data_IF_038908588366
#
_entry.id   IF_038908588366
#
_cell.length_a   1.000
_cell.length_b   1.000
_cell.length_c   1.000
_cell.angle_alpha   90.00
_cell.angle_beta   90.00
_cell.angle_gamma   90.00
#
_symmetry.space_group_name_H-M   'P 1'
#
loop_
_entity.id
_entity.type
_entity.pdbx_description
1 polymer ?
#
# COMPACT_ATOMS: atom_id res chain seq x y z
N UNK A 1 -13.02 2.49 -11.50
CA UNK A 1 -11.70 3.55 -10.95
C UNK A 1 -10.92 2.92 -10.00
N UNK A 2 -9.68 3.19 -10.23
CA UNK A 2 -8.85 2.86 -8.93
C UNK A 2 -8.42 4.16 -7.97
N UNK A 3 -8.93 3.41 -6.93
CA UNK A 3 -9.17 5.04 -5.91
C UNK A 3 -7.51 5.03 -5.79
N UNK A 4 -6.87 6.59 -5.72
CA UNK A 4 -5.60 6.84 -5.03
C UNK A 4 -4.86 6.12 -3.93
N UNK A 5 -5.89 6.00 -3.01
CA UNK A 5 -5.55 4.92 -1.97
C UNK A 5 -4.96 4.21 -2.11
N UNK A 6 -5.78 2.97 -2.64
CA UNK A 6 -5.01 1.85 -3.65
C UNK A 6 -4.00 1.42 -3.69
N UNK A 7 -3.62 2.67 -4.54
CA UNK A 7 -2.10 2.57 -5.41
C UNK A 7 -1.23 2.89 -4.11
N UNK A 8 -1.65 4.04 -3.25
CA UNK A 8 -0.56 4.17 -2.34
C UNK A 8 -0.57 3.13 -1.04
N UNK A 9 -1.55 2.39 -0.79
CA UNK A 9 -1.59 0.90 0.19
C UNK A 9 -0.66 -0.33 -0.76
N UNK A 10 -0.84 -0.36 -2.32
CA UNK A 10 0.01 -1.17 -2.71
C UNK A 10 1.82 -1.11 -2.69
N UNK A 11 2.11 0.29 -2.73
CA UNK A 11 3.30 0.95 -2.92
C UNK A 11 4.38 0.51 -1.59
N UNK A 12 3.21 1.09 -0.54
CA UNK A 12 3.62 0.87 1.11
C UNK A 12 3.62 -0.75 1.38
N UNK A 13 2.72 -1.46 0.87
CA UNK A 13 3.20 -3.11 0.57
C UNK A 13 3.87 -3.31 -0.12
N UNK A 14 4.55 -2.99 -1.28
CA UNK A 14 5.98 -3.52 -1.41
C UNK A 14 6.88 -2.82 -1.19
N UNK A 15 7.08 -1.70 -0.31
CA UNK A 15 7.96 -1.43 0.48
C UNK A 15 8.23 -1.84 1.95
N UNK A 16 7.10 -2.50 2.48
CA UNK A 16 7.26 -3.50 3.65
C UNK A 16 7.84 -5.18 3.07
N UNK A 17 6.80 -5.16 2.61
CA UNK A 17 7.60 -6.71 1.98
C UNK A 17 9.16 -6.78 1.81
N UNK A 18 9.32 -6.04 1.53
CA UNK A 18 11.03 -5.51 0.93
C UNK A 18 11.73 -5.71 1.56
N UNK A 19 11.17 -5.00 3.24
CA UNK A 19 11.67 -5.15 4.20
C UNK A 19 11.74 -5.75 5.39
N UNK A 20 10.78 -6.91 5.37
CA UNK A 20 10.28 -8.02 5.93
C UNK A 20 10.52 -9.24 4.99
N UNK A 21 11.82 -9.83 6.63
CA UNK A 21 12.39 -11.03 5.90
C UNK A 21 10.88 -12.02 5.83
N UNK A 22 11.25 -13.51 5.29
CA UNK A 22 10.31 -14.55 5.03
C UNK A 22 9.03 -14.51 4.08
N UNK A 23 9.16 -12.85 3.52
CA UNK A 23 8.10 -12.93 2.12
C UNK A 23 8.51 -13.54 1.51
N UNK A 24 7.68 -14.29 0.70
CA UNK A 24 8.08 -15.24 -0.57
C UNK A 24 8.02 -14.65 -1.57
N UNK A 25 8.99 -14.39 -2.67
CA UNK A 25 9.22 -14.10 -3.86
C UNK A 25 7.66 -14.19 -4.74
N UNK A 26 7.08 -15.26 -4.35
CA UNK A 26 5.72 -14.47 -5.79
C UNK A 26 4.73 -13.77 -5.08
N UNK A 27 4.55 -13.63 -3.49
CA UNK A 27 4.41 -12.68 -3.13
C UNK A 27 4.46 -11.55 -3.77
N UNK A 28 5.62 -11.43 -3.82
CA UNK A 28 6.64 -9.43 -4.26
C UNK A 28 6.28 -9.53 -5.86
N UNK A 29 6.38 -10.74 -6.38
CA UNK A 29 6.04 -10.31 -7.94
C UNK A 29 4.57 -10.00 -7.66
N UNK A 30 3.67 -10.30 -7.12
CA UNK A 30 1.87 -10.82 -7.39
C UNK A 30 1.69 -8.97 -6.84
N UNK A 31 2.38 -8.39 -5.72
CA UNK A 31 1.99 -7.10 -5.60
C UNK A 31 3.04 -6.20 -6.69
N UNK A 32 4.18 -6.56 -7.14
CA UNK A 32 4.86 -5.56 -8.24
C UNK A 32 4.02 -5.45 -9.53
N UNK A 33 3.39 -6.69 -10.61
CA UNK A 33 2.34 -6.77 -10.98
C UNK A 33 1.18 -5.59 -10.88
N UNK A 34 0.38 -5.81 -9.65
CA UNK A 34 -0.30 -4.80 -9.27
C UNK A 34 -0.05 -3.32 -9.44
N UNK A 35 1.31 -2.87 -9.04
CA UNK A 35 1.54 -1.40 -9.17
C UNK A 35 1.80 -1.00 -11.03
N UNK A 36 2.13 -2.60 -11.67
CA UNK A 36 2.36 -2.11 -12.91
C UNK A 36 1.43 -1.90 -13.85
N UNK A 37 0.45 -2.97 -14.05
CA UNK A 37 -0.46 -3.31 -14.69
C UNK A 37 -1.80 -1.68 -14.18
N UNK A 38 -1.79 -2.04 -12.94
CA UNK A 38 -3.13 -1.30 -11.87
C UNK A 38 -4.28 -1.95 -12.43
N UNK A 39 -4.46 -3.24 -12.64
CA UNK A 39 -5.73 -4.06 -13.11
C UNK A 39 -6.32 -4.34 -11.64
N UNK A 40 -7.32 -4.12 -11.66
CA UNK A 40 -8.18 -5.21 -10.15
C UNK A 40 -8.05 -6.33 -9.85
N UNK A 41 -7.89 -7.20 -11.29
CA UNK A 41 -7.63 -8.68 -11.29
C UNK A 41 -5.96 -8.94 -10.20
N UNK A 42 -5.21 -8.07 -10.96
CA UNK A 42 -3.74 -8.14 -10.15
C UNK A 42 -3.95 -7.90 -8.76
N UNK A 43 -4.31 -6.92 -8.49
CA UNK A 43 -4.46 -6.05 -7.07
C UNK A 43 -5.28 -7.06 -6.22
N UNK A 44 -6.09 -7.86 -6.94
CA UNK A 44 -6.58 -8.81 -5.79
C UNK A 44 -5.85 -10.17 -6.09
N UNK A 45 -5.23 -10.27 -7.09
CA UNK A 45 -4.42 -11.28 -6.83
C UNK A 45 -3.10 -11.25 -6.15
N UNK A 46 -2.43 -10.17 -5.94
CA UNK A 46 -1.82 -9.54 -5.03
C UNK A 46 -2.21 -9.87 -3.41
N UNK A 47 -3.77 -9.33 -3.14
CA UNK A 47 -4.36 -9.42 -2.07
C UNK A 47 -4.28 -10.84 -1.36
N UNK A 48 -4.56 -11.87 -2.10
CA UNK A 48 -4.60 -13.28 -2.10
C UNK A 48 -2.94 -13.86 -1.97
N UNK A 49 -2.18 -12.89 -2.45
CA UNK A 49 -0.90 -13.41 -2.18
C UNK A 49 -0.65 -13.31 -1.01
N UNK A 50 -0.73 -12.02 -0.38
CA UNK A 50 -0.62 -11.96 1.31
C UNK A 50 -1.13 -12.44 2.05
N UNK A 51 -2.77 -12.74 1.62
CA UNK A 51 -3.74 -13.61 2.82
C UNK A 51 -3.22 -15.10 2.89
N UNK A 52 -2.12 -15.48 1.75
CA UNK A 52 -1.67 -16.89 1.81
C UNK A 52 -0.41 -16.68 2.29
N UNK A 53 0.19 -15.76 3.12
CA UNK A 53 1.58 -15.77 4.35
C UNK A 53 0.51 -16.39 5.82
N UNK A 54 1.75 -16.83 5.83
CA UNK A 54 1.79 -17.63 7.51
C UNK A 54 1.04 -15.89 8.31
N UNK A 55 -0.19 -16.35 8.95
CA UNK A 55 -0.40 -15.55 9.76
C UNK A 55 -0.08 -14.49 10.54
N UNK A 56 1.30 -14.87 11.46
CA UNK A 56 2.11 -14.14 12.47
C UNK A 56 2.66 -12.72 11.14
N UNK A 57 3.32 -13.41 10.10
CA UNK A 57 3.74 -12.70 9.14
C UNK A 57 3.13 -11.79 8.58
N UNK A 58 1.83 -12.42 8.39
CA UNK A 58 0.80 -11.12 7.57
C UNK A 58 0.47 -9.86 8.48
N UNK A 59 -0.01 -10.05 9.75
CA UNK A 59 -0.10 -9.78 10.63
C UNK A 59 0.78 -8.09 10.76
N UNK A 60 2.54 -8.85 11.14
CA UNK A 60 3.56 -8.14 11.32
C UNK A 60 3.35 -6.98 9.75
N UNK A 61 3.19 -7.20 8.72
CA UNK A 61 3.10 -6.53 7.40
C UNK A 61 2.21 -5.54 7.73
N UNK A 62 1.32 -6.66 7.67
CA UNK A 62 -0.35 -5.35 7.65
C UNK A 62 -0.23 -4.44 8.64
N UNK A 63 0.19 -4.60 9.82
CA UNK A 63 0.24 -3.66 11.07
C UNK A 63 1.34 -2.39 10.23
N UNK A 64 2.52 -2.45 10.16
CA UNK A 64 3.48 -1.85 9.23
C UNK A 64 3.04 -1.34 8.23
N UNK A 65 2.30 -1.61 7.58
CA UNK A 65 1.82 -0.88 6.33
C UNK A 65 0.75 -0.08 7.24
N UNK A 66 -0.22 -0.25 7.90
CA UNK A 66 -0.87 1.14 8.64
C UNK A 66 -0.41 1.96 9.36
N UNK A 67 0.58 1.69 10.36
CA UNK A 67 1.53 2.86 10.87
C UNK A 67 1.91 3.67 9.68
N UNK A 68 2.96 3.22 8.79
CA UNK A 68 3.26 4.18 7.93
C UNK A 68 2.30 4.85 6.96
N UNK A 69 0.96 4.28 6.73
CA UNK A 69 0.26 5.11 5.89
C UNK A 69 -0.54 6.21 6.84
N UNK A 70 -0.59 5.72 7.98
CA UNK A 70 -0.85 6.89 9.35
C UNK A 70 0.05 7.93 9.40
N UNK A 71 1.31 7.66 9.11
CA UNK A 71 2.14 8.75 9.19
C UNK A 71 2.83 9.36 7.96
N UNK A 72 2.07 8.90 7.01
CA UNK A 72 2.17 9.66 5.51
C UNK A 72 1.73 11.29 5.77
N UNK A 73 2.62 12.08 6.54
CA UNK A 73 2.39 13.65 5.89
C UNK A 73 1.98 13.77 4.67
N UNK A 74 2.19 13.33 4.00
CA UNK A 74 1.84 13.39 2.35
C UNK A 74 0.45 13.57 1.95
N UNK A 75 -0.21 12.44 2.55
CA UNK A 75 -1.68 11.67 2.91
C UNK A 75 -2.25 12.61 3.82
N UNK A 76 -1.81 12.54 4.31
CA UNK A 76 -2.64 13.63 5.36
C UNK A 76 -3.26 15.02 4.70
N UNK A 77 -2.42 15.51 4.42
CA UNK A 77 -2.00 16.81 3.60
C UNK A 77 -2.90 16.73 2.36
N UNK A 78 -2.91 15.91 1.47
CA UNK A 78 -4.03 15.50 0.20
C UNK A 78 -5.41 15.53 0.90
N UNK A 79 -5.78 14.77 1.94
CA UNK A 79 -7.23 14.61 2.31
C UNK A 79 -7.39 15.69 3.07
N UNK A 80 -6.55 16.51 3.69
CA UNK A 80 -6.94 17.57 4.20
C UNK A 80 -7.29 19.28 3.00
N UNK A 81 -6.74 19.16 2.14
CA UNK A 81 -6.95 19.62 0.80
C UNK A 81 -8.40 19.56 0.45
N UNK A 82 -8.38 18.77 -0.03
CA UNK A 82 -9.81 17.77 -0.50
C UNK A 82 -10.80 17.69 0.56
N UNK A 83 -10.53 17.61 1.90
CA UNK A 83 -11.80 17.96 2.40
C UNK A 83 -12.40 19.29 3.02
N UNK A 84 -11.49 20.44 2.38
CA UNK A 84 -11.65 21.85 2.53
C UNK A 84 -11.80 22.38 1.45
N UNK A 85 -11.92 22.06 0.32
CA UNK A 85 -11.92 22.81 -1.36
C UNK A 85 -11.11 23.64 -1.61
N UNK A 86 -9.91 23.84 -0.39
CA UNK A 86 -8.70 24.67 -0.61
C UNK A 86 -7.58 23.82 -1.03
N UNK A 87 -6.83 24.09 -2.34
CA UNK A 87 -5.31 23.95 -2.66
C UNK A 87 -4.67 24.76 -1.74
N UNK A 88 -4.39 24.67 -0.68
CA UNK A 88 -3.14 25.24 0.70
C UNK A 88 -1.63 24.18 -0.03
N UNK A 89 -1.44 25.39 -0.58
CA UNK A 89 0.45 25.03 -1.24
C UNK A 89 0.96 24.12 0.20
N UNK A 90 1.52 23.24 0.05
CA UNK A 90 2.21 22.33 0.55
C UNK A 90 3.35 23.35 1.60
N UNK A 91 3.49 23.19 2.45
CA UNK A 91 4.71 24.18 3.21
C UNK A 91 6.27 23.18 2.82
N UNK A 92 7.26 24.03 2.33
CA UNK A 92 8.23 23.43 1.69
C UNK A 92 8.99 22.98 2.75
#
# INVERSE_FOLDING_TARGET
MIDPTDIRFFQTLALVCHQTDGVDTHCQNAIQQALDTRDPQDMRAARHAVDALDDVLKDQILQQVHRRMATDISAIWDVMSYASGQTKERPN
#
